data_IF_128289436966
#
_entry.id   IF_128289436966
#
_cell.length_a   1.000
_cell.length_b   1.000
_cell.length_c   1.000
_cell.angle_alpha   90.00
_cell.angle_beta   90.00
_cell.angle_gamma   90.00
#
_symmetry.space_group_name_H-M   'P 1'
#
loop_
_entity.id
_entity.type
_entity.pdbx_description
1 polymer ?
#
# COMPACT_ATOMS: atom_id res chain seq x y z
N UNK A 1 -9.48 31.82 -31.29
CA UNK A 1 -10.84 32.54 -30.54
C UNK A 1 -11.85 30.99 -30.61
N UNK A 2 -12.04 30.71 -29.69
CA UNK A 2 -12.22 29.24 -29.26
C UNK A 2 -14.03 29.58 -28.90
N UNK A 3 -15.30 29.90 -29.67
CA UNK A 3 -15.92 30.41 -29.50
C UNK A 3 -16.91 29.11 -28.43
N UNK A 4 -17.09 28.89 -26.84
CA UNK A 4 -17.65 28.20 -26.36
C UNK A 4 -19.15 28.52 -26.61
N UNK A 5 -20.09 27.85 -27.32
CA UNK A 5 -21.55 28.27 -27.23
C UNK A 5 -22.05 28.00 -25.88
N UNK A 6 -22.24 28.95 -24.92
CA UNK A 6 -22.95 28.93 -23.73
C UNK A 6 -23.97 29.18 -23.89
N UNK A 7 -24.79 28.60 -24.48
CA UNK A 7 -26.55 28.67 -24.28
C UNK A 7 -27.74 28.31 -23.91
N UNK A 8 -27.52 27.25 -23.22
CA UNK A 8 -28.18 26.10 -23.00
C UNK A 8 -28.46 25.63 -21.69
N UNK A 9 -28.62 25.58 -20.85
CA UNK A 9 -29.32 24.70 -19.59
C UNK A 9 -29.10 23.26 -19.50
N UNK A 10 -29.19 22.63 -20.49
CA UNK A 10 -29.28 21.60 -20.65
C UNK A 10 -28.19 20.66 -21.87
N UNK A 11 -27.08 19.60 -21.79
CA UNK A 11 -26.76 18.80 -22.91
C UNK A 11 -27.66 19.03 -23.85
N UNK A 12 -27.29 19.06 -25.52
CA UNK A 12 -27.88 18.99 -26.53
C UNK A 12 -28.70 17.37 -27.11
N UNK A 13 -29.34 17.26 -27.18
CA UNK A 13 -29.83 15.58 -27.32
C UNK A 13 -28.68 15.50 -29.17
N UNK A 14 -28.90 16.23 -29.99
CA UNK A 14 -28.31 15.92 -30.90
C UNK A 14 -26.87 16.64 -31.47
N UNK A 15 -25.99 16.85 -30.30
CA UNK A 15 -24.40 17.49 -30.41
C UNK A 15 -23.68 16.54 -28.82
N UNK A 16 -22.51 15.63 -29.17
CA UNK A 16 -22.81 15.17 -28.05
C UNK A 16 -21.18 16.04 -27.60
N UNK A 17 -20.90 17.36 -28.36
CA UNK A 17 -19.99 17.59 -27.15
C UNK A 17 -20.81 19.16 -27.25
N UNK A 18 -21.77 18.63 -27.04
CA UNK A 18 -22.74 20.10 -26.36
C UNK A 18 -22.70 19.89 -24.61
N UNK A 19 -21.15 20.36 -23.75
CA UNK A 19 -20.77 19.70 -22.29
C UNK A 19 -21.23 20.89 -21.54
N UNK A 20 -22.83 21.08 -20.85
CA UNK A 20 -23.38 21.94 -19.82
C UNK A 20 -23.52 21.48 -18.39
N UNK A 21 -22.63 21.39 -17.72
CA UNK A 21 -22.84 21.11 -16.22
C UNK A 21 -21.48 20.34 -15.69
N UNK A 22 -20.63 20.10 -16.57
CA UNK A 22 -18.84 20.25 -16.09
C UNK A 22 -17.93 20.56 -15.09
N UNK A 23 -18.71 21.49 -14.69
CA UNK A 23 -18.35 22.20 -13.69
C UNK A 23 -18.23 24.01 -13.77
N UNK A 24 -18.14 24.42 -15.33
CA UNK A 24 -18.37 25.43 -15.51
C UNK A 24 -18.80 26.72 -14.87
N UNK A 25 -19.72 26.07 -13.92
CA UNK A 25 -20.40 27.30 -13.05
C UNK A 25 -19.40 27.95 -12.28
N UNK A 26 -18.38 26.72 -11.58
CA UNK A 26 -17.03 26.95 -10.72
C UNK A 26 -16.30 28.00 -11.38
N UNK A 27 -15.87 28.12 -12.80
CA UNK A 27 -14.71 28.83 -13.58
C UNK A 27 -16.06 29.79 -13.86
N UNK A 28 -17.09 30.51 -13.96
CA UNK A 28 -17.64 31.31 -14.63
C UNK A 28 -18.58 32.18 -13.48
N UNK A 29 -18.24 31.85 -12.17
CA UNK A 29 -19.07 32.45 -11.15
C UNK A 29 -17.84 33.59 -10.41
N UNK A 30 -18.14 34.41 -9.57
CA UNK A 30 -17.02 34.85 -8.79
C UNK A 30 -15.52 33.89 -8.12
N UNK A 31 -14.56 34.13 -9.03
CA UNK A 31 -13.51 33.11 -8.36
C UNK A 31 -12.89 33.43 -7.44
N UNK A 32 -13.44 33.16 -6.08
CA UNK A 32 -12.50 32.94 -5.07
C UNK A 32 -10.80 33.03 -5.34
N UNK A 33 -9.80 34.04 -5.58
CA UNK A 33 -8.46 34.29 -5.87
C UNK A 33 -7.99 33.23 -4.59
N UNK A 34 -8.22 33.25 -3.61
CA UNK A 34 -7.50 32.41 -2.57
C UNK A 34 -7.66 30.59 -2.88
N UNK A 35 -8.49 30.59 -3.76
CA UNK A 35 -9.04 29.03 -3.53
C UNK A 35 -7.89 28.35 -4.12
N UNK A 36 -7.17 29.10 -5.02
CA UNK A 36 -6.09 28.57 -5.85
C UNK A 36 -4.54 28.48 -4.64
N UNK A 37 -5.09 29.45 -3.72
CA UNK A 37 -3.72 29.66 -2.90
C UNK A 37 -3.33 28.57 -1.83
N UNK A 38 -4.41 27.65 -1.82
CA UNK A 38 -4.27 26.10 -1.06
C UNK A 38 -4.16 24.82 -1.54
N UNK A 39 -3.57 25.18 -2.91
CA UNK A 39 -3.60 24.15 -3.65
C UNK A 39 -2.03 23.90 -3.33
N UNK A 40 -1.62 22.76 -3.10
CA UNK A 40 -0.46 22.00 -2.59
C UNK A 40 -0.01 21.49 -4.13
N UNK A 41 1.27 21.44 -4.58
CA UNK A 41 1.48 21.13 -5.62
C UNK A 41 1.31 19.75 -5.53
N UNK A 42 1.16 18.68 -6.79
CA UNK A 42 0.78 17.07 -6.75
C UNK A 42 1.76 16.61 -6.69
N UNK A 43 3.07 17.38 -7.72
CA UNK A 43 4.40 16.79 -7.75
C UNK A 43 5.48 16.75 -6.32
N UNK A 44 5.12 17.52 -5.37
CA UNK A 44 5.40 17.34 -3.85
C UNK A 44 5.09 16.10 -3.28
N UNK A 45 4.47 15.55 -3.54
CA UNK A 45 4.19 13.95 -3.08
C UNK A 45 5.08 12.88 -4.15
N UNK A 46 5.14 13.32 -4.66
CA UNK A 46 6.14 12.55 -6.04
C UNK A 46 7.57 12.24 -5.50
N UNK A 47 7.71 10.49 -5.48
CA UNK A 47 8.96 10.30 -5.17
C UNK A 47 10.21 10.68 -6.10
N UNK A 48 11.19 11.41 -5.50
CA UNK A 48 12.48 11.67 -6.37
C UNK A 48 13.22 10.26 -7.02
N UNK A 49 13.42 10.68 -8.16
CA UNK A 49 14.07 9.44 -8.84
C UNK A 49 15.35 8.49 -8.14
N UNK A 50 15.24 7.53 -7.57
CA UNK A 50 16.27 6.87 -6.84
C UNK A 50 16.42 6.65 -5.34
N UNK A 51 14.92 8.13 -4.91
CA UNK A 51 14.69 7.81 -3.28
C UNK A 51 14.11 6.49 -2.99
N UNK A 52 14.01 5.91 -2.04
CA UNK A 52 13.26 5.16 -1.06
C UNK A 52 11.74 5.66 -0.62
N UNK A 53 11.06 4.59 -0.51
CA UNK A 53 9.02 5.09 -0.25
C UNK A 53 9.23 5.40 1.60
N UNK A 54 9.15 6.34 2.08
CA UNK A 54 8.23 6.29 3.28
C UNK A 54 7.52 5.50 3.38
N UNK A 55 6.30 5.58 4.72
CA UNK A 55 5.88 5.00 5.46
C UNK A 55 4.97 6.16 6.35
N UNK A 56 3.42 6.48 5.84
CA UNK A 56 2.71 7.42 6.45
C UNK A 56 2.93 6.53 8.14
N UNK A 57 2.95 7.64 9.31
CA UNK A 57 2.91 7.76 10.61
C UNK A 57 1.30 7.52 10.60
N UNK A 58 1.01 6.24 11.36
CA UNK A 58 -1.08 6.18 11.18
C UNK A 58 -1.42 7.08 12.91
N UNK A 59 -0.22 7.71 13.61
CA UNK A 59 -0.30 7.56 15.30
C UNK A 59 0.20 6.29 15.97
N UNK A 60 0.98 6.41 17.09
CA UNK A 60 1.82 5.61 18.09
C UNK A 60 1.83 4.57 17.00
N UNK A 61 2.41 4.15 16.14
CA UNK A 61 2.72 3.12 14.99
C UNK A 61 3.86 3.48 14.41
N UNK A 62 5.07 3.98 14.43
CA UNK A 62 6.39 4.62 14.13
C UNK A 62 7.25 3.15 14.50
N UNK A 63 7.26 2.27 15.68
CA UNK A 63 7.77 1.08 15.94
C UNK A 63 7.32 0.27 14.37
N UNK A 64 6.14 -0.10 14.18
CA UNK A 64 5.62 -0.77 13.07
C UNK A 64 6.59 -0.11 11.54
N UNK A 65 6.35 0.96 11.43
CA UNK A 65 7.09 1.43 10.29
C UNK A 65 8.62 1.30 10.58
N UNK A 66 9.10 1.42 11.26
CA UNK A 66 10.72 1.25 11.73
C UNK A 66 10.91 -0.68 11.25
N UNK A 67 10.08 -1.30 11.29
CA UNK A 67 10.09 -3.00 11.29
C UNK A 67 10.32 -3.01 10.03
N UNK A 68 8.44 -2.34 9.60
CA UNK A 68 8.51 -2.55 8.05
C UNK A 68 9.49 -2.43 6.71
N UNK A 69 10.15 -1.67 7.16
CA UNK A 69 11.32 -0.65 6.50
C UNK A 69 12.68 -1.79 6.69
N UNK A 70 13.19 -2.33 7.66
CA UNK A 70 14.31 -2.96 8.00
C UNK A 70 13.73 -4.69 7.29
N UNK A 71 12.54 -5.03 7.50
CA UNK A 71 11.75 -5.91 7.13
C UNK A 71 12.07 -5.96 5.35
N UNK A 72 11.47 -4.64 4.49
CA UNK A 72 11.64 -4.66 3.62
C UNK A 72 13.23 -4.83 2.99
N UNK A 73 13.80 -3.66 3.62
CA UNK A 73 15.70 -3.99 2.89
C UNK A 73 15.94 -5.31 3.10
N UNK A 74 15.78 -6.40 4.11
CA UNK A 74 16.16 -7.87 3.99
C UNK A 74 15.32 -8.37 2.65
N UNK A 75 16.59 -8.24 1.62
CA UNK A 75 16.11 -9.50 0.11
C UNK A 75 15.82 -10.58 0.30
N UNK A 76 16.30 -11.68 0.98
CA UNK A 76 15.76 -12.91 1.31
C UNK A 76 14.33 -12.90 1.73
N UNK A 77 14.37 -12.73 2.47
CA UNK A 77 12.93 -12.52 3.09
C UNK A 77 12.04 -12.05 2.33
N UNK A 78 12.41 -10.51 1.55
CA UNK A 78 11.22 -10.10 0.66
C UNK A 78 10.96 -11.07 -0.78
N UNK A 79 11.75 -11.65 -1.24
CA UNK A 79 12.09 -12.62 -2.44
C UNK A 79 11.36 -13.76 -1.98
N UNK A 80 11.46 -14.24 -0.80
CA UNK A 80 10.73 -15.36 -0.01
C UNK A 80 9.39 -14.83 0.31
N UNK A 81 9.33 -13.97 0.43
CA UNK A 81 7.44 -13.54 0.67
C UNK A 81 6.73 -13.10 -0.76
N UNK A 82 8.13 -12.67 -1.74
CA UNK A 82 7.33 -12.63 -3.24
C UNK A 82 6.53 -14.19 -3.78
N UNK A 83 7.67 -15.12 -3.36
CA UNK A 83 6.94 -16.61 -3.54
C UNK A 83 5.83 -17.34 -3.04
N UNK A 84 5.42 -16.66 -2.48
CA UNK A 84 4.48 -17.17 -1.41
C UNK A 84 3.18 -16.84 -2.35
N UNK A 85 2.82 -18.19 -2.25
CA UNK A 85 1.11 -18.16 -3.37
C UNK A 85 0.10 -16.99 -2.54
N UNK A 86 -0.14 -15.64 -3.52
CA UNK A 86 -1.57 -15.08 -3.06
C UNK A 86 -2.93 -16.36 -3.73
N UNK A 87 -3.84 -15.71 -2.56
CA UNK A 87 -5.14 -16.39 -3.02
C UNK A 87 -5.84 -16.06 -4.40
N UNK A 88 -5.61 -14.76 -4.73
CA UNK A 88 -5.84 -13.90 -5.93
C UNK A 88 -5.31 -14.85 -7.40
N UNK A 89 -4.35 -16.03 -7.62
CA UNK A 89 -3.79 -16.63 -8.58
C UNK A 89 -5.13 -17.95 -8.95
N UNK A 90 -6.41 -17.87 -8.33
CA UNK A 90 -7.17 -18.73 -8.58
C UNK A 90 -8.36 -18.30 -9.33
N UNK A 91 -8.29 -16.74 -9.26
CA UNK A 91 -9.34 -15.84 -10.13
C UNK A 91 -8.82 -15.62 -11.57
N UNK A 92 -7.78 -15.46 -11.61
CA UNK A 92 -7.20 -15.34 -13.11
C UNK A 92 -7.24 -16.27 -14.39
N UNK A 93 -7.19 -17.65 -13.67
CA UNK A 93 -7.96 -18.46 -14.76
C UNK A 93 -9.03 -18.40 -15.43
N UNK A 94 -10.31 -18.03 -15.04
CA UNK A 94 -11.66 -17.55 -15.45
C UNK A 94 -11.55 -16.69 -16.94
N UNK A 95 -12.15 -17.38 -18.10
CA UNK A 95 -12.27 -16.49 -19.11
C UNK A 95 -13.45 -15.33 -19.05
N UNK A 96 -13.64 -14.42 -18.47
CA UNK A 96 -14.50 -13.88 -18.18
C UNK A 96 -14.06 -12.32 -18.20
N UNK A 97 -14.96 -11.50 -18.66
CA UNK A 97 -14.93 -9.88 -18.56
C UNK A 97 -15.32 -9.63 -17.08
N UNK A 98 -14.05 -9.19 -16.27
CA UNK A 98 -13.97 -8.89 -14.91
C UNK A 98 -14.19 -7.81 -14.55
N UNK A 99 -15.48 -7.11 -13.86
CA UNK A 99 -15.39 -5.70 -13.51
C UNK A 99 -13.96 -5.29 -12.75
N UNK A 100 -13.33 -4.20 -13.21
CA UNK A 100 -12.30 -3.99 -12.57
C UNK A 100 -12.63 -3.35 -10.90
N UNK A 101 -12.24 -4.60 -10.48
CA UNK A 101 -12.19 -4.35 -8.73
C UNK A 101 -10.72 -4.07 -8.55
N UNK A 102 -10.52 -3.19 -7.77
CA UNK A 102 -9.47 -3.06 -7.31
C UNK A 102 -8.97 -4.24 -5.82
N UNK A 103 -7.29 -4.90 -6.23
CA UNK A 103 -6.78 -6.15 -5.70
C UNK A 103 -7.06 -5.49 -3.85
N UNK A 104 -7.48 -6.34 -3.52
CA UNK A 104 -7.74 -6.25 -1.84
C UNK A 104 -7.15 -7.45 -0.86
N UNK A 105 -5.63 -7.58 -0.58
CA UNK A 105 -5.61 -8.15 0.23
C UNK A 105 -6.38 -9.03 1.02
N UNK A 106 -6.30 -10.24 1.53
CA UNK A 106 -7.01 -11.20 2.60
C UNK A 106 -6.42 -11.43 3.69
N UNK A 107 -5.10 -12.02 3.37
CA UNK A 107 -4.36 -12.95 4.66
C UNK A 107 -3.56 -11.35 5.02
N UNK A 108 -2.82 -11.78 6.09
CA UNK A 108 -1.16 -11.00 6.50
C UNK A 108 -0.56 -11.05 5.87
N UNK A 109 -0.16 -12.25 5.37
CA UNK A 109 0.90 -12.26 4.03
C UNK A 109 0.47 -11.28 2.78
N UNK A 110 -0.57 -11.50 2.40
CA UNK A 110 -1.00 -10.39 1.16
C UNK A 110 -1.10 -9.42 1.25
N UNK A 111 -1.21 -8.64 2.59
CA UNK A 111 -1.23 -7.31 2.78
C UNK A 111 0.25 -6.98 2.97
N UNK A 112 1.08 -7.70 3.61
CA UNK A 112 2.75 -7.83 3.45
C UNK A 112 3.46 -7.67 2.17
N UNK A 113 2.80 -8.59 1.65
CA UNK A 113 3.27 -8.79 0.02
C UNK A 113 2.83 -7.28 -0.51
N UNK A 114 1.60 -7.09 -0.43
CA UNK A 114 0.94 -5.90 -1.45
C UNK A 114 1.34 -4.40 -0.90
N UNK A 115 1.98 -4.16 0.37
CA UNK A 115 3.21 -3.29 1.02
C UNK A 115 4.55 -3.50 0.33
N UNK A 116 4.94 -4.32 0.26
CA UNK A 116 6.48 -3.91 -0.05
C UNK A 116 6.18 -4.11 -1.37
N UNK A 117 5.20 -4.03 -2.22
CA UNK A 117 5.52 -4.19 -3.67
C UNK A 117 5.21 -2.66 -3.75
N UNK A 118 4.73 -1.67 -2.88
CA UNK A 118 4.15 -0.67 -2.86
C UNK A 118 5.32 0.33 -2.91
N UNK A 119 6.25 -0.41 -1.82
CA UNK A 119 7.40 0.12 -1.30
C UNK A 119 8.54 -0.25 -2.40
N UNK A 120 8.29 -1.02 -2.94
CA UNK A 120 9.10 -1.09 -4.26
C UNK A 120 9.08 0.17 -5.63
N UNK A 121 7.95 -0.61 -6.65
CA UNK A 121 7.12 0.63 -7.38
C UNK A 121 6.60 1.36 -7.58
N UNK A 122 6.08 2.11 -6.16
CA UNK A 122 5.18 3.68 -6.02
C UNK A 122 5.89 4.52 -6.21
N UNK A 123 5.26 5.53 -7.02
CA UNK A 123 5.94 6.97 -7.72
C UNK A 123 5.53 7.78 -6.58
N UNK A 124 5.06 7.31 -5.15
CA UNK A 124 4.57 8.32 -4.21
C UNK A 124 5.75 8.41 -3.06
N UNK A 125 5.88 9.42 -2.53
CA UNK A 125 7.28 10.01 -1.81
C UNK A 125 7.41 8.82 -0.36
N UNK A 126 5.67 8.41 -0.06
CA UNK A 126 5.60 7.59 1.09
C UNK A 126 3.73 6.87 0.76
N UNK A 127 3.62 5.86 1.44
CA UNK A 127 2.67 5.30 1.52
C UNK A 127 1.48 4.80 2.51
N UNK A 128 0.75 4.37 2.78
CA UNK A 128 -0.29 4.27 3.80
C UNK A 128 -0.40 3.01 4.17
N UNK A 129 0.42 2.47 5.40
CA UNK A 129 -0.03 1.03 5.58
C UNK A 129 -1.01 0.84 6.10
N UNK A 130 -2.01 1.53 6.46
CA UNK A 130 -3.32 1.36 7.22
C UNK A 130 -4.15 -0.06 7.18
N UNK A 131 -4.07 -0.49 5.66
CA UNK A 131 -4.83 -1.87 5.63
C UNK A 131 -3.47 -2.81 6.36
N UNK A 132 -2.21 -2.52 6.22
CA UNK A 132 -2.20 -3.72 7.04
C UNK A 132 -2.38 -3.80 9.01
N UNK A 133 -2.09 -2.68 9.05
CA UNK A 133 -1.97 -2.38 11.21
C UNK A 133 -3.49 -2.62 10.95
N UNK A 134 -4.69 -2.33 9.94
CA UNK A 134 -5.80 -2.97 10.39
C UNK A 134 -6.28 -4.94 9.86
N UNK A 135 -5.08 -5.07 9.34
CA UNK A 135 -5.21 -6.23 9.19
C UNK A 135 -4.47 -7.41 10.61
N UNK A 136 -3.55 -6.43 11.26
CA UNK A 136 -2.93 -6.72 12.43
C UNK A 136 -4.10 -6.67 14.01
N UNK A 137 -4.95 -5.28 13.48
CA UNK A 137 -6.35 -5.81 14.25
C UNK A 137 -4.93 -4.52 15.41
N UNK A 138 -4.59 -3.88 15.23
CA UNK A 138 -3.31 -2.59 15.97
C UNK A 138 -4.55 -1.79 15.99
N UNK A 139 -4.46 -0.88 17.25
CA UNK A 139 -4.81 0.39 17.68
C UNK A 139 -3.46 1.40 17.86
N UNK A 140 -4.13 2.47 16.53
CA UNK A 140 -3.20 3.73 16.19
C UNK A 140 -3.48 4.82 17.51
N UNK A 141 -3.95 4.31 18.28
CA UNK A 141 -4.12 5.50 19.55
C UNK A 141 -3.06 5.19 20.54
N UNK A 142 -2.79 3.61 20.85
CA UNK A 142 -1.85 3.40 21.50
C UNK A 142 -0.44 2.77 20.85
N UNK A 143 0.63 3.20 22.17
CA UNK A 143 1.97 2.21 21.72
C UNK A 143 1.93 1.25 22.37
N UNK A 144 2.39 0.51 21.81
CA UNK A 144 2.97 -1.37 21.95
C UNK A 144 4.36 -1.06 22.68
N UNK A 145 4.54 -2.56 23.59
CA UNK A 145 5.78 -2.93 23.10
C UNK A 145 6.42 -2.82 22.04
N UNK A 146 7.72 -2.72 21.66
CA UNK A 146 7.97 -2.65 20.07
C UNK A 146 9.00 -4.47 19.69
N UNK A 147 9.59 -4.75 21.06
CA UNK A 147 9.69 -6.30 21.03
C UNK A 147 8.80 -7.28 21.43
N UNK A 148 7.63 -6.74 21.75
CA UNK A 148 6.76 -7.64 21.92
C UNK A 148 6.12 -7.83 20.81
N UNK A 149 5.97 -6.60 20.00
CA UNK A 149 5.63 -6.70 18.69
C UNK A 149 6.17 -7.30 17.82
N UNK A 150 7.13 -7.12 17.42
CA UNK A 150 8.46 -8.05 17.09
C UNK A 150 8.19 -9.29 16.75
N UNK A 151 8.21 -9.87 18.05
CA UNK A 151 8.67 -11.29 18.09
C UNK A 151 6.88 -11.86 18.19
N UNK A 152 6.09 -11.26 18.33
CA UNK A 152 5.14 -12.33 17.58
C UNK A 152 4.41 -12.18 16.24
N UNK A 153 4.65 -11.06 15.50
CA UNK A 153 4.61 -10.92 14.23
C UNK A 153 5.68 -11.43 13.50
N UNK A 154 7.12 -12.21 13.79
CA UNK A 154 7.77 -12.72 13.50
C UNK A 154 7.44 -14.42 13.92
N UNK A 155 6.76 -14.75 14.43
CA UNK A 155 6.15 -15.91 15.06
C UNK A 155 4.65 -16.52 13.95
N UNK A 156 3.89 -15.48 13.91
CA UNK A 156 3.29 -15.28 12.64
C UNK A 156 3.29 -15.96 11.33
N UNK A 157 4.52 -14.73 10.94
CA UNK A 157 5.10 -14.76 9.42
C UNK A 157 5.45 -16.55 9.96
N UNK A 158 6.50 -16.81 10.43
CA UNK A 158 6.93 -18.05 10.77
C UNK A 158 5.38 -19.24 10.56
N UNK A 159 4.65 -18.79 10.95
CA UNK A 159 3.53 -19.91 10.74
C UNK A 159 2.76 -19.79 9.96
N UNK A 160 2.69 -18.81 9.52
CA UNK A 160 2.27 -18.32 7.50
C UNK A 160 2.96 -19.10 6.77
N UNK A 161 4.34 -18.79 6.74
CA UNK A 161 5.36 -19.37 5.63
C UNK A 161 5.77 -20.60 5.58
N UNK A 162 5.59 -21.17 6.92
CA UNK A 162 6.05 -22.89 7.40
C UNK A 162 4.92 -23.93 6.56
N UNK A 163 3.80 -23.31 6.64
CA UNK A 163 2.69 -24.40 5.17
C UNK A 163 3.00 -23.78 4.12
N UNK A 164 4.18 -23.59 3.22
CA UNK A 164 4.71 -23.37 2.01
C UNK A 164 5.61 -24.38 1.53
N UNK A 165 4.92 -25.05 0.28
CA UNK A 165 5.86 -26.33 -0.20
C UNK A 165 7.30 -25.85 -0.78
N UNK A 166 7.27 -24.71 -0.61
CA UNK A 166 8.71 -23.99 -1.30
C UNK A 166 9.88 -24.36 -0.02
N UNK A 167 10.75 -24.92 0.10
CA UNK A 167 11.20 -25.49 1.05
C UNK A 167 12.60 -23.82 1.56
N UNK A 168 12.39 -22.73 0.27
CA UNK A 168 13.22 -21.30 0.39
C UNK A 168 12.43 -20.88 1.15
N UNK A 169 10.88 -20.50 1.18
CA UNK A 169 9.92 -20.05 1.49
C UNK A 169 9.81 -20.41 3.19
N UNK A 170 9.55 -21.53 3.09
CA UNK A 170 9.47 -22.49 4.42
C UNK A 170 10.38 -21.83 5.42
N UNK A 171 11.40 -22.06 4.96
CA UNK A 171 12.31 -22.30 6.52
C UNK A 171 12.65 -20.50 5.83
N UNK A 172 12.76 -19.93 6.11
CA UNK A 172 13.28 -18.53 5.74
C UNK A 172 13.28 -17.67 7.32
N UNK A 173 12.67 -17.67 7.72
CA UNK A 173 12.45 -17.49 9.26
C UNK A 173 13.26 -17.67 10.14
N UNK A 174 13.46 -18.83 10.16
CA UNK A 174 14.33 -19.92 10.88
C UNK A 174 15.94 -19.66 10.22
N UNK A 175 15.88 -19.32 9.12
CA UNK A 175 17.75 -19.35 8.27
C UNK A 175 17.67 -17.63 8.62
N UNK A 176 16.91 -17.23 8.42
CA UNK A 176 17.65 -15.52 9.15
C UNK A 176 17.25 -14.99 10.13
N UNK A 177 16.58 -15.42 11.19
CA UNK A 177 16.43 -14.34 12.35
C UNK A 177 16.42 -15.37 13.75
N UNK A 178 16.69 -16.77 13.53
CA UNK A 178 16.95 -17.78 14.22
C UNK A 178 18.71 -18.41 14.55
N UNK A 179 19.42 -19.21 15.50
CA UNK A 179 20.42 -19.17 15.63
C UNK A 179 20.43 -20.53 17.14
N UNK A 180 21.51 -21.11 16.85
CA UNK A 180 21.44 -22.35 18.03
C UNK A 180 22.74 -21.84 19.28
N UNK A 181 22.78 -21.78 20.32
CA UNK A 181 23.79 -21.79 21.72
C UNK A 181 24.19 -22.87 22.42
N UNK A 182 24.88 -22.82 23.07
CA UNK A 182 25.26 -24.13 23.69
C UNK A 182 25.69 -23.49 25.01
N UNK A 183 25.28 -23.68 26.25
CA UNK A 183 25.36 -23.41 27.86
C UNK A 183 26.44 -24.81 28.09
N UNK A 184 27.79 -24.27 28.32
CA UNK A 184 28.54 -25.05 28.97
C UNK A 184 29.41 -24.74 30.42
N UNK A 185 28.51 -25.05 31.33
CA UNK A 185 29.29 -25.07 32.53
C UNK A 185 30.61 -26.50 33.16
N UNK A 186 31.93 -25.78 33.24
CA UNK A 186 32.79 -26.46 34.06
C UNK A 186 32.80 -26.29 35.25
#
# INVERSE_FOLDING_TARGET
MLFFFFSHRRNCKGNPNCLVGIGEHIWLGEIDENSFHNIDDPNCERRKKNSFVGLTNLGATCYVNTFLQVWFLNLELRQALYLCPSTCSDYMMGDGIHEEKDYEPQTICEHLQYLFALLQNSNRRYIDPSGFVKALGLDTGQQQDAQEFSKLFMSLLEDTLSKQKNPDVRNIVQQQFCGEYAYVTV
#
